data_IF_735704818751
#
_entry.id   IF_735704818751
#
_cell.length_a   1.000
_cell.length_b   1.000
_cell.length_c   1.000
_cell.angle_alpha   90.00
_cell.angle_beta   90.00
_cell.angle_gamma   90.00
#
_symmetry.space_group_name_H-M   'P 1'
#
loop_
_entity.id
_entity.type
_entity.pdbx_description
1 polymer ?
#
# COMPACT_ATOMS: atom_id res chain seq x y z
N UNK A 1 5.70 20.89 -6.20
CA UNK A 1 5.88 21.65 -4.77
C UNK A 1 5.28 20.40 -3.75
N UNK A 2 3.90 20.57 -4.12
CA UNK A 2 3.55 18.97 -3.39
C UNK A 2 3.70 18.06 -2.85
N UNK A 3 4.87 17.15 -4.00
CA UNK A 3 5.00 15.99 -3.89
C UNK A 3 6.24 16.27 -2.85
N UNK A 4 6.70 17.25 -2.26
CA UNK A 4 8.05 17.33 -1.70
C UNK A 4 7.44 17.60 0.25
N UNK A 5 6.30 18.69 -0.14
CA UNK A 5 5.44 18.45 1.36
C UNK A 5 4.62 18.20 1.56
N UNK A 6 4.33 17.20 0.16
CA UNK A 6 3.43 16.36 0.81
C UNK A 6 2.90 14.82 1.50
N UNK A 7 3.68 14.63 -0.24
CA UNK A 7 4.05 13.07 -0.07
C UNK A 7 5.64 12.53 0.51
N UNK A 8 6.43 13.28 0.52
CA UNK A 8 7.53 13.28 1.32
C UNK A 8 7.37 13.92 2.81
N UNK A 9 6.93 14.45 2.98
CA UNK A 9 6.59 15.34 4.43
C UNK A 9 8.12 15.54 4.88
N UNK A 10 8.53 16.36 3.57
CA UNK A 10 9.90 17.41 4.39
C UNK A 10 9.52 18.38 4.90
N UNK A 11 10.17 18.87 6.05
CA UNK A 11 9.95 20.31 6.36
C UNK A 11 10.32 21.10 5.39
N UNK A 12 9.51 22.35 4.96
CA UNK A 12 9.91 23.70 4.53
C UNK A 12 11.21 23.88 4.22
N UNK A 13 12.14 24.17 5.44
CA UNK A 13 13.49 24.34 5.32
C UNK A 13 14.43 23.27 4.64
N UNK A 14 14.25 22.07 5.06
CA UNK A 14 14.72 20.72 4.04
C UNK A 14 14.27 20.76 2.33
N UNK A 15 12.94 21.33 2.31
CA UNK A 15 12.72 21.47 1.17
C UNK A 15 13.05 22.39 -0.25
N UNK A 16 13.41 23.17 1.18
CA UNK A 16 14.19 24.55 0.21
C UNK A 16 15.64 24.89 -0.26
N UNK A 17 16.31 23.98 0.81
CA UNK A 17 17.79 23.72 0.94
C UNK A 17 18.31 22.28 -0.08
N UNK A 18 17.04 21.65 -0.65
CA UNK A 18 17.78 20.54 -1.51
C UNK A 18 17.72 20.87 -2.97
N UNK A 19 18.33 20.33 -3.56
CA UNK A 19 18.91 20.20 -4.83
C UNK A 19 18.02 19.90 -5.68
N UNK A 20 18.00 19.97 -7.21
CA UNK A 20 17.24 19.41 -7.72
C UNK A 20 17.31 17.90 -7.98
N UNK A 21 18.66 17.42 -8.11
CA UNK A 21 18.93 16.28 -8.15
C UNK A 21 18.98 15.25 -7.02
N UNK A 22 18.05 15.80 -5.93
CA UNK A 22 18.53 15.15 -4.73
C UNK A 22 16.80 15.07 -4.67
N UNK A 23 15.90 16.07 -4.91
CA UNK A 23 14.59 16.30 -5.44
C UNK A 23 13.88 14.91 -6.60
N UNK A 24 14.97 15.06 -7.49
CA UNK A 24 14.84 13.77 -8.23
C UNK A 24 14.96 12.74 -7.75
N UNK A 25 15.57 12.22 -7.01
CA UNK A 25 16.04 11.49 -6.56
C UNK A 25 15.11 10.36 -5.46
N UNK A 26 14.51 11.52 -4.91
CA UNK A 26 13.55 11.26 -4.08
C UNK A 26 12.21 10.87 -4.48
N UNK A 27 12.09 11.32 -5.73
CA UNK A 27 10.63 11.27 -7.23
C UNK A 27 10.56 9.35 -7.47
N UNK A 28 12.29 9.05 -7.74
CA UNK A 28 12.49 7.97 -8.35
C UNK A 28 12.40 7.10 -6.84
N UNK A 29 12.99 7.35 -5.63
CA UNK A 29 12.42 6.59 -4.41
C UNK A 29 11.05 6.03 -4.04
N UNK A 30 10.51 6.86 -4.40
CA UNK A 30 8.65 6.71 -4.35
C UNK A 30 7.83 6.22 -5.36
N UNK A 31 8.57 5.72 -6.58
CA UNK A 31 8.29 5.51 -7.45
C UNK A 31 7.67 4.03 -7.32
N UNK A 32 6.58 3.57 -7.36
CA UNK A 32 6.83 2.09 -7.09
C UNK A 32 7.17 1.65 -8.29
N UNK A 33 7.98 0.30 -7.72
CA UNK A 33 8.46 -0.39 -8.82
C UNK A 33 7.28 -1.18 -10.11
N UNK A 34 7.60 -0.33 -11.14
CA UNK A 34 7.27 -0.61 -12.43
C UNK A 34 6.11 -1.38 -12.65
N UNK A 35 4.95 -0.99 -12.30
CA UNK A 35 3.98 -2.21 -11.93
C UNK A 35 4.01 -2.99 -12.76
N UNK A 36 4.41 -4.71 -12.03
CA UNK A 36 4.83 -5.56 -12.31
C UNK A 36 2.49 -6.12 -12.25
N UNK A 37 2.26 -6.28 -13.70
CA UNK A 37 1.05 -6.20 -14.05
C UNK A 37 0.47 -7.26 -12.70
N UNK A 38 -0.48 -6.93 -11.97
CA UNK A 38 -1.43 -7.60 -11.23
C UNK A 38 -1.68 -8.36 -11.79
N UNK A 39 -2.03 -10.24 -11.64
CA UNK A 39 -2.59 -11.08 -12.00
C UNK A 39 -3.57 -11.01 -12.84
N UNK A 40 -3.81 -11.52 -13.61
CA UNK A 40 -5.03 -11.50 -14.64
C UNK A 40 -6.04 -12.15 -13.54
N UNK A 41 -7.31 -11.69 -14.11
CA UNK A 41 -8.53 -12.27 -13.63
C UNK A 41 -8.46 -13.94 -13.32
N UNK A 42 -7.99 -14.26 -14.18
CA UNK A 42 -8.04 -15.66 -14.93
C UNK A 42 -6.41 -16.58 -13.63
N UNK A 43 -5.40 -16.00 -13.65
CA UNK A 43 -4.91 -16.18 -12.72
C UNK A 43 -4.82 -15.63 -11.14
N UNK A 44 -5.85 -15.34 -11.20
CA UNK A 44 -6.32 -15.15 -9.67
C UNK A 44 -7.05 -16.61 -9.25
N UNK A 45 -8.33 -16.33 -9.92
CA UNK A 45 -8.99 -17.78 -10.00
C UNK A 45 -8.64 -18.98 -9.86
N UNK A 46 -7.18 -18.91 -10.90
CA UNK A 46 -6.28 -20.49 -10.89
C UNK A 46 -5.57 -20.30 -9.38
N UNK A 47 -4.91 -19.10 -8.65
CA UNK A 47 -4.93 -18.82 -7.28
C UNK A 47 -5.83 -19.53 -6.25
N UNK A 48 -7.12 -19.05 -6.36
CA UNK A 48 -7.81 -19.20 -5.38
C UNK A 48 -8.58 -20.72 -5.32
N UNK A 49 -8.25 -21.49 -6.36
CA UNK A 49 -8.51 -22.72 -6.54
C UNK A 49 -7.63 -23.34 -6.28
N UNK A 50 -6.33 -23.37 -6.23
CA UNK A 50 -5.03 -23.90 -5.79
C UNK A 50 -4.93 -23.58 -4.52
N UNK A 51 -5.75 -22.78 -3.88
CA UNK A 51 -5.58 -22.02 -1.95
C UNK A 51 -6.54 -21.73 -1.71
N UNK A 52 -7.76 -22.72 -1.07
CA UNK A 52 -9.04 -22.87 -1.01
C UNK A 52 -8.16 -22.05 0.53
N UNK A 53 -9.35 -21.30 0.90
CA UNK A 53 -9.47 -20.78 2.30
C UNK A 53 -10.44 -21.77 3.09
N UNK A 54 -9.76 -22.58 4.23
CA UNK A 54 -9.97 -23.12 5.30
C UNK A 54 -11.46 -22.15 6.00
N UNK A 55 -12.56 -22.43 5.61
CA UNK A 55 -13.92 -22.06 6.15
C UNK A 55 -13.16 -22.30 7.93
N UNK A 56 -12.75 -21.43 8.52
CA UNK A 56 -12.76 -21.77 9.95
C UNK A 56 -14.30 -22.00 10.71
N UNK A 57 -14.40 -23.74 11.19
CA UNK A 57 -15.98 -23.82 11.60
C UNK A 57 -15.44 -23.17 13.43
N UNK A 58 -15.30 -22.45 13.32
CA UNK A 58 -15.07 -21.58 14.52
C UNK A 58 -16.37 -20.96 15.06
N UNK A 59 -17.60 -21.50 15.26
CA UNK A 59 -18.87 -20.82 15.14
C UNK A 59 -18.65 -20.37 17.10
N UNK A 60 -17.78 -19.50 16.86
CA UNK A 60 -17.23 -18.86 18.42
C UNK A 60 -18.03 -17.56 18.16
N UNK A 61 -19.38 -17.75 18.25
CA UNK A 61 -20.34 -16.58 18.78
C UNK A 61 -19.67 -15.21 19.73
N UNK A 62 -19.62 -14.17 18.35
CA UNK A 62 -19.42 -12.66 18.83
C UNK A 62 -20.40 -12.00 19.29
N UNK A 63 -21.31 -13.15 19.55
CA UNK A 63 -22.67 -12.09 20.00
C UNK A 63 -22.52 -11.86 21.66
N UNK A 64 -22.28 -10.53 22.21
CA UNK A 64 -22.73 -9.65 23.28
C UNK A 64 -21.39 -8.87 23.50
N UNK A 65 -21.26 -7.51 23.27
CA UNK A 65 -20.79 -6.60 24.13
C UNK A 65 -20.85 -5.06 23.25
N UNK A 66 -22.05 -4.68 23.13
CA UNK A 66 -22.91 -3.06 22.62
C UNK A 66 -24.06 -3.13 23.28
N UNK A 67 -24.35 -3.32 24.45
CA UNK A 67 -25.69 -2.64 25.41
C UNK A 67 -25.30 -2.23 26.54
N UNK A 68 -25.25 -0.82 27.27
CA UNK A 68 -24.27 -0.50 28.59
C UNK A 68 -24.36 0.78 28.64
#
# INVERSE_FOLDING_TARGET
MAFGLARLRWPPDVFWAASPREIFAAIEAYRPPQAVEGPSRTALDALMQAHPDLVSCDHHDWKGRIDG
#
